data_IF_917774812694
#
_entry.id   IF_917774812694
#
_cell.length_a   1.000
_cell.length_b   1.000
_cell.length_c   1.000
_cell.angle_alpha   90.00
_cell.angle_beta   90.00
_cell.angle_gamma   90.00
#
_symmetry.space_group_name_H-M   'P 1'
#
loop_
_entity.id
_entity.type
_entity.pdbx_description
1 polymer ?
#
# COMPACT_ATOMS: atom_id res chain seq x y z
N UNK A 1 20.97 -1.03 -63.34
CA UNK A 1 20.81 -2.06 -62.07
C UNK A 1 21.76 -1.34 -60.87
N UNK A 2 20.66 -1.31 -59.98
CA UNK A 2 21.25 -0.40 -58.65
C UNK A 2 21.71 -1.51 -57.58
N UNK A 3 22.23 -2.14 -56.89
CA UNK A 3 22.48 -3.35 -55.95
C UNK A 3 22.63 -2.82 -55.00
N UNK A 4 22.18 -2.85 -53.68
CA UNK A 4 21.73 -2.11 -52.39
C UNK A 4 23.01 -2.83 -51.45
N UNK A 5 23.58 -2.29 -50.83
CA UNK A 5 24.60 -2.90 -49.77
C UNK A 5 23.43 -3.73 -48.58
N UNK A 6 24.36 -4.86 -47.94
CA UNK A 6 23.66 -5.56 -46.99
C UNK A 6 24.19 -4.74 -45.85
N UNK A 7 23.26 -3.88 -44.79
CA UNK A 7 23.67 -3.57 -43.45
C UNK A 7 23.02 -4.60 -42.52
N UNK A 8 23.96 -5.20 -42.22
CA UNK A 8 23.43 -5.63 -40.41
C UNK A 8 23.18 -4.62 -39.37
N UNK A 9 22.01 -4.83 -39.31
CA UNK A 9 21.00 -3.66 -38.13
C UNK A 9 21.10 -4.82 -36.66
N UNK A 10 22.27 -4.51 -35.63
CA UNK A 10 22.03 -5.30 -34.96
C UNK A 10 21.01 -4.84 -33.65
N UNK A 11 20.10 -5.68 -33.58
CA UNK A 11 18.80 -5.76 -32.78
C UNK A 11 19.29 -5.70 -31.45
N UNK A 12 19.59 -4.24 -30.75
CA UNK A 12 19.75 -4.88 -29.12
C UNK A 12 18.88 -4.59 -28.59
N UNK A 13 18.08 -5.94 -28.28
CA UNK A 13 16.98 -5.93 -27.37
C UNK A 13 17.29 -5.33 -25.57
N UNK A 14 17.03 -3.86 -25.57
CA UNK A 14 17.10 -3.63 -24.19
C UNK A 14 16.00 -4.05 -23.59
N UNK A 15 16.48 -5.41 -23.08
CA UNK A 15 15.47 -6.13 -22.03
C UNK A 15 15.63 -5.02 -20.80
N UNK A 16 14.30 -4.25 -20.80
CA UNK A 16 13.93 -3.42 -19.11
C UNK A 16 13.58 -4.48 -18.41
N UNK A 17 14.75 -5.06 -17.90
CA UNK A 17 14.09 -5.90 -16.36
C UNK A 17 14.12 -5.04 -15.42
N UNK A 18 13.13 -4.12 -15.08
CA UNK A 18 12.49 -3.39 -14.17
C UNK A 18 12.36 -4.53 -13.18
N UNK A 19 13.76 -4.70 -12.41
CA UNK A 19 13.71 -5.19 -11.27
C UNK A 19 13.45 -4.53 -10.23
N UNK A 20 12.03 -4.12 -9.89
CA UNK A 20 11.32 -3.54 -8.35
C UNK A 20 12.21 -3.87 -7.34
N UNK A 21 13.64 -2.92 -6.92
CA UNK A 21 14.09 -3.47 -6.34
C UNK A 21 12.92 -2.38 -5.03
N UNK A 22 12.65 -3.15 -3.79
CA UNK A 22 11.88 -2.44 -2.86
C UNK A 22 13.38 -1.57 -2.62
N UNK A 23 12.93 -0.20 -1.90
CA UNK A 23 13.43 0.63 -1.42
C UNK A 23 13.84 0.58 0.32
N UNK A 24 15.19 0.13 0.35
CA UNK A 24 15.84 -0.43 1.53
C UNK A 24 15.68 0.71 2.61
N UNK A 25 14.96 0.12 3.45
CA UNK A 25 14.72 0.65 4.75
C UNK A 25 15.79 2.07 5.58
N UNK A 26 15.45 3.12 5.32
CA UNK A 26 16.19 3.89 5.88
C UNK A 26 16.59 4.15 7.10
N UNK A 27 17.76 3.22 7.80
CA UNK A 27 18.38 2.92 9.48
C UNK A 27 18.11 4.37 10.09
N UNK A 28 18.66 5.44 9.74
CA UNK A 28 18.78 6.63 10.07
C UNK A 28 17.40 7.10 10.62
N UNK A 29 16.37 7.61 9.90
CA UNK A 29 15.04 7.69 9.97
C UNK A 29 14.28 6.55 10.66
N UNK A 30 14.76 5.36 10.39
CA UNK A 30 13.45 4.54 11.21
C UNK A 30 14.35 4.32 12.67
N UNK A 31 15.51 4.42 13.13
CA UNK A 31 15.80 4.19 14.45
C UNK A 31 15.56 5.40 15.17
N UNK A 32 15.58 6.82 14.46
CA UNK A 32 14.86 8.23 15.21
C UNK A 32 13.54 7.82 15.18
N UNK A 33 12.48 7.65 14.53
CA UNK A 33 11.08 6.98 14.68
C UNK A 33 10.71 6.83 16.04
N UNK A 34 11.14 5.62 16.12
CA UNK A 34 11.67 4.24 17.15
C UNK A 34 11.98 4.93 18.69
N UNK A 35 12.56 6.43 18.75
CA UNK A 35 13.14 6.98 19.93
C UNK A 35 11.78 8.26 20.44
N UNK A 36 10.66 8.71 19.24
CA UNK A 36 9.79 9.40 19.28
C UNK A 36 9.50 9.17 21.30
N UNK A 37 8.98 10.21 21.90
CA UNK A 37 8.62 10.17 22.97
C UNK A 37 6.80 9.55 23.05
N UNK A 38 6.51 8.90 23.88
CA UNK A 38 5.15 8.76 24.57
C UNK A 38 4.48 9.42 24.76
N UNK A 39 3.36 9.92 23.47
CA UNK A 39 2.64 10.96 23.89
C UNK A 39 1.46 10.37 22.80
N UNK A 40 0.11 11.34 23.54
CA UNK A 40 -0.92 11.50 22.45
C UNK A 40 -1.32 12.68 21.93
N UNK A 41 -0.13 14.10 22.13
CA UNK A 41 -0.66 14.97 21.63
C UNK A 41 0.19 14.86 20.00
N UNK A 42 -0.51 15.51 18.93
CA UNK A 42 0.31 15.10 17.53
C UNK A 42 1.08 15.99 17.61
N UNK A 43 0.81 17.37 17.49
CA UNK A 43 1.61 18.34 17.51
C UNK A 43 3.21 17.97 18.03
N UNK A 44 3.30 17.68 19.10
CA UNK A 44 4.58 17.10 20.15
C UNK A 44 5.00 16.33 19.06
N UNK A 45 4.33 14.73 18.59
CA UNK A 45 4.85 13.80 18.05
C UNK A 45 5.37 14.66 16.54
N UNK A 46 4.76 15.11 15.78
CA UNK A 46 5.05 15.72 14.61
C UNK A 46 6.29 16.65 14.76
N UNK A 47 5.93 17.23 15.51
CA UNK A 47 7.57 18.38 15.97
C UNK A 47 8.81 17.71 16.22
N UNK A 48 8.91 16.23 16.67
CA UNK A 48 9.65 15.14 17.47
C UNK A 48 10.13 14.58 16.06
N UNK A 49 9.42 13.74 15.42
CA UNK A 49 9.52 13.37 13.92
C UNK A 49 10.10 13.89 12.98
N UNK A 50 9.62 15.06 12.86
CA UNK A 50 10.48 15.92 12.24
C UNK A 50 12.12 16.83 12.10
N UNK A 51 12.14 16.50 13.79
CA UNK A 51 13.40 17.16 13.86
C UNK A 51 14.72 16.13 13.98
N UNK A 52 14.46 15.38 12.72
CA UNK A 52 15.39 13.97 12.84
C UNK A 52 16.71 14.72 11.85
N UNK A 53 17.27 13.96 11.49
CA UNK A 53 19.01 14.40 10.71
C UNK A 53 18.90 14.76 9.77
N UNK A 54 17.96 14.39 8.95
CA UNK A 54 17.86 14.58 7.27
C UNK A 54 16.94 15.17 7.07
N UNK A 55 17.05 16.77 6.52
CA UNK A 55 15.42 17.46 6.33
C UNK A 55 15.30 17.45 5.01
N UNK A 56 13.85 17.11 5.13
CA UNK A 56 13.03 17.50 3.36
C UNK A 56 11.94 16.77 4.04
N UNK A 57 11.16 16.77 3.07
CA UNK A 57 9.63 16.83 3.19
C UNK A 57 9.54 15.16 2.68
N UNK A 58 10.19 14.52 1.92
CA UNK A 58 10.14 13.02 1.74
C UNK A 58 10.58 12.58 2.91
N UNK A 59 11.63 13.04 3.69
CA UNK A 59 12.47 12.24 4.59
C UNK A 59 11.38 12.78 5.83
N UNK A 60 10.69 13.53 6.44
CA UNK A 60 9.54 13.79 6.92
C UNK A 60 8.52 12.97 7.21
N UNK A 61 7.86 12.62 5.77
CA UNK A 61 7.20 11.94 5.46
C UNK A 61 7.32 10.25 5.81
N UNK A 62 8.76 10.15 5.69
CA UNK A 62 8.86 8.59 5.74
C UNK A 62 9.00 7.92 7.04
N UNK A 63 9.76 9.50 7.90
CA UNK A 63 9.86 9.27 9.31
C UNK A 63 8.16 9.24 9.86
N UNK A 64 7.20 9.90 9.66
CA UNK A 64 6.06 9.30 9.78
C UNK A 64 5.78 8.58 9.69
N UNK A 65 5.87 7.54 8.54
CA UNK A 65 5.12 6.36 7.74
C UNK A 65 6.01 4.87 8.78
N UNK A 66 7.49 5.15 9.18
CA UNK A 66 7.83 4.21 9.93
C UNK A 66 7.41 4.50 11.21
N UNK A 67 7.29 5.38 11.62
CA UNK A 67 6.43 5.79 13.46
C UNK A 67 5.50 4.88 13.38
N UNK A 68 4.34 5.01 12.17
CA UNK A 68 2.99 4.79 12.38
C UNK A 68 2.76 3.69 11.76
N UNK A 69 3.92 2.43 11.34
CA UNK A 69 4.06 1.33 11.15
C UNK A 69 4.57 0.71 12.30
N UNK A 70 5.09 1.11 12.96
CA UNK A 70 5.55 0.57 13.90
C UNK A 70 4.95 0.74 15.46
N UNK A 71 4.13 1.63 15.43
CA UNK A 71 3.14 1.98 16.94
C UNK A 71 1.67 1.88 16.70
N UNK A 72 1.31 1.45 15.52
CA UNK A 72 -0.01 1.27 15.18
C UNK A 72 -0.34 -0.02 14.51
N UNK A 73 -1.38 -0.60 15.63
CA UNK A 73 -1.55 -2.18 15.18
C UNK A 73 -3.13 -1.64 14.53
N UNK A 74 -3.67 -2.82 13.48
CA UNK A 74 -4.76 -2.29 12.82
C UNK A 74 -5.82 -3.20 13.83
N UNK A 75 -6.88 -3.08 14.15
CA UNK A 75 -8.39 -3.15 14.86
C UNK A 75 -8.94 -4.22 14.27
N UNK A 76 -8.56 -5.14 14.25
CA UNK A 76 -9.59 -6.56 13.68
C UNK A 76 -10.66 -6.26 14.34
N UNK A 77 -11.10 -6.25 15.48
CA UNK A 77 -12.24 -6.10 16.36
C UNK A 77 -13.17 -5.16 15.95
N UNK A 78 -12.72 -3.37 15.89
CA UNK A 78 -13.56 -2.92 15.24
C UNK A 78 -13.76 -3.15 13.75
N UNK A 79 -13.11 -3.28 12.92
CA UNK A 79 -13.12 -3.82 11.43
C UNK A 79 -14.35 -4.43 11.77
N UNK A 80 -14.29 -5.56 11.73
CA UNK A 80 -15.79 -6.72 12.28
C UNK A 80 -16.80 -6.14 12.79
N UNK A 81 -16.87 -5.49 13.68
CA UNK A 81 -18.12 -4.64 13.85
C UNK A 81 -19.06 -4.61 12.93
N UNK A 82 -18.45 -4.12 11.81
CA UNK A 82 -19.04 -3.16 10.83
C UNK A 82 -19.04 -2.01 10.53
N UNK A 83 -19.39 -1.56 11.70
CA UNK A 83 -20.24 0.11 11.76
C UNK A 83 -18.76 0.66 12.93
N UNK A 84 -17.89 1.89 11.98
CA UNK A 84 -17.07 2.53 12.56
C UNK A 84 -17.81 3.78 12.46
N UNK A 85 -17.90 4.57 14.04
CA UNK A 85 -17.83 5.64 14.16
C UNK A 85 -16.65 6.65 13.52
N UNK A 86 -17.30 7.83 13.78
CA UNK A 86 -15.87 9.24 13.99
C UNK A 86 -15.20 8.66 15.05
N UNK A 87 -15.90 8.73 16.06
CA UNK A 87 -14.98 8.81 17.54
C UNK A 87 -14.41 7.96 17.70
N UNK A 88 -14.53 7.08 16.82
CA UNK A 88 -14.36 5.18 17.03
C UNK A 88 -12.66 5.51 16.22
N UNK A 89 -12.21 6.25 15.94
CA UNK A 89 -11.17 6.41 14.65
C UNK A 89 -10.36 8.19 14.99
N UNK A 90 -10.45 8.59 15.96
CA UNK A 90 -9.73 9.83 16.04
C UNK A 90 -8.09 9.67 16.39
N UNK A 91 -7.72 10.92 16.42
CA UNK A 91 -6.25 10.88 16.27
C UNK A 91 -5.86 10.55 17.66
N UNK A 92 -5.91 11.23 18.69
CA UNK A 92 -6.36 10.96 20.32
C UNK A 92 -6.48 9.63 20.60
N UNK A 93 -7.57 8.82 20.33
CA UNK A 93 -7.98 7.55 20.36
C UNK A 93 -6.66 6.42 19.93
N UNK A 94 -6.52 7.03 18.37
CA UNK A 94 -5.61 5.87 17.72
C UNK A 94 -4.19 6.03 18.33
N UNK A 95 -3.39 7.16 19.18
CA UNK A 95 -2.26 7.55 19.64
C UNK A 95 -2.23 7.08 20.87
N UNK A 96 -3.76 6.79 21.51
CA UNK A 96 -3.44 6.21 23.24
C UNK A 96 -3.61 4.88 23.12
N UNK A 97 -4.21 4.28 22.44
CA UNK A 97 -4.71 2.94 22.37
C UNK A 97 -3.69 2.09 21.26
N UNK A 98 -2.75 3.33 20.49
CA UNK A 98 -1.72 2.28 19.36
C UNK A 98 -2.18 1.27 18.53
N UNK A 99 -3.79 1.66 18.20
CA UNK A 99 -4.46 0.64 17.78
C UNK A 99 -5.65 1.21 16.68
N UNK A 100 -6.49 0.97 15.20
CA UNK A 100 -7.05 1.84 14.44
C UNK A 100 -7.37 0.99 13.46
N UNK A 101 -8.16 1.53 12.36
CA UNK A 101 -8.71 0.83 10.91
C UNK A 101 -8.07 1.87 10.20
N UNK A 102 -8.57 1.91 8.75
CA UNK A 102 -7.54 2.32 7.60
C UNK A 102 -7.68 4.16 8.25
N UNK A 103 -9.59 4.23 8.57
CA UNK A 103 -9.76 5.58 8.47
C UNK A 103 -8.62 6.40 9.64
N UNK A 104 -8.61 5.83 10.55
CA UNK A 104 -7.60 6.32 11.93
C UNK A 104 -6.22 6.13 11.57
N UNK A 105 -5.77 5.12 10.86
CA UNK A 105 -4.12 5.52 10.43
C UNK A 105 -4.02 6.73 9.27
N UNK A 106 -5.40 6.89 7.93
CA UNK A 106 -4.91 8.23 7.18
C UNK A 106 -4.79 9.32 7.95
N UNK A 107 -6.49 9.32 9.01
CA UNK A 107 -6.56 10.46 10.10
C UNK A 107 -4.84 10.96 10.43
N UNK A 108 -4.15 10.00 11.29
CA UNK A 108 -2.94 10.49 12.02
C UNK A 108 -1.92 10.94 10.98
N UNK A 109 -1.53 10.25 9.39
CA UNK A 109 -1.09 10.58 8.95
C UNK A 109 -1.16 12.11 8.31
N UNK A 110 -2.48 12.45 7.96
CA UNK A 110 -3.29 13.98 7.78
C UNK A 110 -2.26 14.79 8.83
N UNK A 111 -2.85 14.73 10.27
CA UNK A 111 -2.49 15.55 11.08
C UNK A 111 -1.16 15.56 11.42
N UNK A 112 -0.36 14.91 11.31
CA UNK A 112 1.17 14.51 11.28
C UNK A 112 1.40 15.62 10.07
N UNK A 113 1.36 15.28 9.19
CA UNK A 113 1.70 16.23 7.70
C UNK A 113 1.09 17.96 7.92
N UNK A 114 0.28 17.92 8.29
CA UNK A 114 -0.45 19.45 8.60
C UNK A 114 0.55 19.95 9.92
N UNK A 115 0.64 18.77 11.08
CA UNK A 115 1.41 19.81 12.03
C UNK A 115 3.01 19.97 11.57
N UNK A 116 3.22 19.94 10.58
CA UNK A 116 4.68 19.57 9.95
C UNK A 116 4.49 20.53 8.44
N UNK A 117 3.40 21.23 8.30
CA UNK A 117 3.07 21.94 7.46
C UNK A 117 3.31 21.46 6.08
N UNK A 118 3.03 20.15 5.58
CA UNK A 118 2.91 19.79 4.58
C UNK A 118 1.37 19.53 3.93
N UNK A 119 1.08 19.82 3.01
CA UNK A 119 -0.16 19.16 1.95
C UNK A 119 -0.19 17.53 1.74
N UNK A 120 -1.03 17.56 2.70
CA UNK A 120 -1.78 15.79 2.83
C UNK A 120 -3.82 15.96 2.83
N UNK A 121 -4.07 14.73 2.38
CA UNK A 121 -5.54 14.57 1.63
C UNK A 121 -5.60 13.02 2.00
N UNK A 122 -6.84 12.96 2.54
CA UNK A 122 -7.38 11.55 3.04
C UNK A 122 -8.30 10.85 1.11
N UNK A 123 -7.71 10.18 0.68
CA UNK A 123 -8.52 9.83 -0.54
C UNK A 123 -9.19 8.21 0.50
N UNK A 124 -10.67 8.78 0.18
CA UNK A 124 -11.45 7.37 0.00
C UNK A 124 -11.80 6.61 -1.25
N UNK A 125 -11.97 4.93 -1.06
CA UNK A 125 -12.33 4.36 -2.29
C UNK A 125 -12.61 2.88 -1.62
N UNK A 126 -12.43 2.09 -2.67
CA UNK A 126 -12.51 0.56 -2.08
C UNK A 126 -10.77 -0.02 -2.73
N UNK A 127 -10.50 -1.10 -1.67
CA UNK A 127 -9.44 -1.45 -1.72
C UNK A 127 -10.05 -3.02 -1.62
N UNK A 128 -8.88 -4.20 -2.87
CA UNK A 128 -9.34 -5.30 -3.07
C UNK A 128 -7.74 -5.75 -2.64
N UNK A 129 -7.86 -6.95 -2.20
CA UNK A 129 -7.00 -7.91 -1.63
C UNK A 129 -7.53 -9.41 -2.38
N UNK A 130 -6.11 -10.20 -2.82
CA UNK A 130 -6.97 -11.27 -3.91
C UNK A 130 -7.71 -12.01 -2.74
N UNK A 131 -7.87 -12.38 -2.13
CA UNK A 131 -9.24 -13.32 -1.23
C UNK A 131 -10.34 -12.22 -1.11
N UNK A 132 -10.14 -11.13 -1.26
CA UNK A 132 -11.34 -10.10 -0.59
C UNK A 132 -13.06 -10.42 -1.02
N UNK A 133 -12.90 -10.85 -2.29
CA UNK A 133 -14.24 -11.38 -2.82
C UNK A 133 -14.19 -10.33 -3.93
N UNK A 134 -15.22 -10.57 -4.72
CA UNK A 134 -15.63 -9.76 -5.85
C UNK A 134 -16.26 -8.51 -5.74
N UNK A 135 -16.34 -7.89 -4.21
CA UNK A 135 -16.71 -6.58 -3.87
C UNK A 135 -15.38 -5.49 -3.43
N UNK A 136 -14.29 -6.57 -2.88
CA UNK A 136 -13.56 -5.72 -2.08
C UNK A 136 -13.68 -5.08 -0.50
N UNK A 137 -13.19 -4.22 0.22
CA UNK A 137 -14.22 -3.48 1.36
C UNK A 137 -13.67 -2.11 0.62
N UNK A 138 -14.47 -1.47 1.68
CA UNK A 138 -14.02 0.27 1.68
C UNK A 138 -12.66 0.70 2.82
N UNK A 139 -12.10 1.42 2.10
CA UNK A 139 -11.05 1.95 2.61
C UNK A 139 -10.52 3.62 2.19
N UNK A 140 -9.29 3.72 3.20
CA UNK A 140 -9.12 5.24 3.19
C UNK A 140 -7.31 5.08 3.43
N UNK A 141 -6.90 5.73 2.73
CA UNK A 141 -5.46 6.13 2.20
C UNK A 141 -5.15 7.68 2.49
N UNK A 142 -3.74 8.53 1.60
CA UNK A 142 -3.73 9.61 1.70
C UNK A 142 -3.15 9.72 0.09
N UNK A 143 -2.97 10.52 -0.45
CA UNK A 143 -2.17 11.94 -1.17
C UNK A 143 -1.75 13.17 -0.27
N UNK A 144 -0.07 12.71 -0.40
CA UNK A 144 0.58 13.71 0.28
C UNK A 144 1.85 14.71 -0.77
N UNK A 145 1.78 15.71 -0.87
CA UNK A 145 2.23 16.57 -2.01
C UNK A 145 3.47 17.04 -1.44
N UNK A 146 4.79 16.37 -2.07
CA UNK A 146 5.80 16.30 -2.06
C UNK A 146 6.97 16.84 -3.32
N UNK A 147 7.37 18.46 -2.57
CA UNK A 147 8.07 19.00 -3.89
C UNK A 147 7.53 19.59 -4.47
N UNK A 148 5.88 19.90 -4.50
CA UNK A 148 4.81 19.98 -5.62
C UNK A 148 4.20 18.96 -6.29
N UNK A 149 4.92 17.67 -6.15
CA UNK A 149 4.28 16.55 -6.52
C UNK A 149 3.17 16.10 -5.79
N UNK A 150 1.91 15.40 -6.11
CA UNK A 150 1.40 14.95 -5.21
C UNK A 150 2.05 13.02 -5.37
N UNK A 151 2.15 12.46 -4.52
CA UNK A 151 2.81 11.04 -4.45
C UNK A 151 1.39 10.13 -3.04
N UNK A 152 1.15 8.93 -3.81
CA UNK A 152 0.16 8.09 -2.95
C UNK A 152 0.73 7.20 -1.92
N UNK A 153 0.37 7.11 -0.19
CA UNK A 153 0.95 6.56 0.56
C UNK A 153 -0.41 5.60 1.37
N UNK A 154 -0.18 4.19 1.42
CA UNK A 154 -0.86 4.21 2.55
C UNK A 154 -0.45 3.25 3.53
N UNK A 155 -0.40 4.41 4.52
CA UNK A 155 0.15 3.25 6.22
C UNK A 155 -0.11 2.23 6.77
N UNK A 156 -1.97 1.67 6.28
CA UNK A 156 -2.74 0.47 6.73
C UNK A 156 -1.70 -0.95 6.33
N UNK A 157 -2.10 -0.48 4.65
CA UNK A 157 -1.24 -1.97 4.39
C UNK A 157 0.54 -1.74 4.31
N UNK A 158 1.24 -0.83 4.71
CA UNK A 158 2.58 -0.32 4.80
C UNK A 158 2.68 -0.69 6.06
N UNK A 159 1.58 -1.12 7.30
CA UNK A 159 1.95 -1.35 8.25
C UNK A 159 1.98 -2.76 8.83
N UNK A 160 1.19 -3.59 8.10
CA UNK A 160 1.35 -4.48 7.89
C UNK A 160 -0.11 -5.49 7.06
N UNK A 161 -0.39 -6.72 7.58
CA UNK A 161 -1.60 -7.57 7.07
C UNK A 161 -1.88 -8.25 7.61
N UNK A 162 -3.20 -8.82 7.47
CA UNK A 162 -4.18 -9.65 8.34
C UNK A 162 -3.62 -11.36 7.59
N UNK A 163 -3.13 -12.45 8.65
CA UNK A 163 -3.26 -13.93 8.45
C UNK A 163 -4.47 -14.41 8.22
N UNK A 164 -4.51 -15.86 7.94
CA UNK A 164 -5.54 -16.57 7.52
C UNK A 164 -6.33 -16.65 8.49
N UNK A 165 -5.95 -16.38 10.04
CA UNK A 165 -6.59 -16.42 11.09
C UNK A 165 -7.56 -14.90 10.95
N UNK A 166 -7.34 -14.29 10.32
CA UNK A 166 -7.86 -12.59 10.82
C UNK A 166 -7.19 -11.74 11.83
N UNK A 167 -6.18 -12.46 12.08
CA UNK A 167 -4.97 -11.42 12.85
C UNK A 167 -4.23 -11.00 12.72
N UNK A 168 -3.80 -9.48 12.67
CA UNK A 168 -3.06 -8.74 12.38
C UNK A 168 -1.64 -9.02 12.55
N UNK A 169 -1.08 -9.05 11.60
CA UNK A 169 0.82 -9.19 12.04
C UNK A 169 1.44 -7.80 11.04
N UNK A 170 2.03 -7.29 11.95
CA UNK A 170 2.98 -6.11 11.80
C UNK A 170 3.95 -6.55 10.34
N UNK A 171 4.32 -5.70 9.62
CA UNK A 171 5.04 -5.90 8.34
C UNK A 171 5.30 -4.76 8.24
N UNK A 172 6.18 -4.00 7.91
CA UNK A 172 6.60 -2.47 7.26
C UNK A 172 7.01 -2.60 5.84
N UNK A 173 5.96 -2.47 4.79
CA UNK A 173 6.07 -2.89 3.34
C UNK A 173 6.64 -1.71 2.83
N UNK A 174 7.60 -1.02 2.26
CA UNK A 174 7.52 -0.17 1.79
C UNK A 174 7.32 0.28 0.50
N UNK A 175 6.28 -0.89 -0.02
CA UNK A 175 5.71 -1.33 -1.73
C UNK A 175 4.39 0.37 -1.53
N UNK A 176 4.24 0.41 -0.08
CA UNK A 176 2.99 1.46 -0.12
C UNK A 176 3.46 2.90 0.59
N UNK A 177 4.46 3.44 0.28
CA UNK A 177 5.28 4.70 0.50
C UNK A 177 5.44 5.44 -0.63
N UNK A 178 5.11 6.25 -0.84
CA UNK A 178 5.56 7.07 -2.21
C UNK A 178 5.16 6.12 -3.38
N UNK A 179 3.89 4.87 -3.31
CA UNK A 179 3.37 3.78 -3.88
C UNK A 179 3.34 4.92 -5.45
N UNK A 180 4.06 4.24 -6.48
CA UNK A 180 3.79 3.82 -8.06
C UNK A 180 2.09 4.31 -8.20
N UNK A 181 1.31 4.73 -8.40
CA UNK A 181 0.19 4.70 -9.15
C UNK A 181 -0.16 3.54 -9.75
N UNK A 182 0.46 3.13 -11.10
CA UNK A 182 -0.06 2.10 -11.62
C UNK A 182 0.22 0.67 -10.40
N UNK A 183 0.94 0.57 -9.90
CA UNK A 183 1.03 -0.27 -8.42
C UNK A 183 -0.27 -0.19 -8.03
N UNK A 184 -1.15 0.86 -7.13
CA UNK A 184 -1.58 1.35 -6.22
C UNK A 184 -3.29 1.15 -7.07
N UNK A 185 -3.19 1.41 -8.30
CA UNK A 185 -4.55 1.22 -9.02
C UNK A 185 -4.74 -0.64 -9.30
N UNK A 186 -3.69 -1.48 -8.95
CA UNK A 186 -4.22 -2.92 -9.06
C UNK A 186 -4.81 -2.85 -7.56
N UNK A 187 -4.64 -2.77 -6.46
CA UNK A 187 -5.39 -3.01 -5.35
C UNK A 187 -6.59 -1.66 -4.94
N UNK A 188 -6.22 -0.66 -4.82
CA UNK A 188 -6.77 0.62 -4.71
C UNK A 188 -7.41 1.12 -5.70
N UNK A 189 -8.82 1.16 -5.50
CA UNK A 189 -9.76 2.14 -6.06
C UNK A 189 -10.27 3.35 -6.06
N UNK A 190 -9.72 4.42 -6.02
CA UNK A 190 -10.37 5.91 -5.44
C UNK A 190 -11.67 5.92 -5.44
N UNK A 191 -12.84 7.07 -5.01
CA UNK A 191 -13.81 7.16 -5.15
C UNK A 191 -13.99 8.26 -6.55
N UNK A 192 -12.82 8.99 -6.20
CA UNK A 192 -12.53 10.48 -6.90
C UNK A 192 -11.55 9.77 -8.60
N UNK A 193 -12.00 9.42 -8.89
CA UNK A 193 -10.78 9.25 -10.31
C UNK A 193 -9.71 10.28 -10.51
N UNK A 194 -9.78 11.86 -10.17
CA UNK A 194 -8.32 12.30 -9.95
C UNK A 194 -7.10 11.42 -9.20
N UNK A 195 -7.31 11.22 -8.08
CA UNK A 195 -6.75 10.83 -7.13
C UNK A 195 -6.04 9.21 -7.31
N UNK A 196 -6.30 8.53 -8.67
CA UNK A 196 -5.39 7.72 -9.31
C UNK A 196 -4.17 7.98 -9.80
N UNK A 197 -3.98 9.40 -9.92
CA UNK A 197 -2.76 9.96 -10.20
C UNK A 197 -1.86 9.18 -11.56
N UNK A 198 -2.69 8.86 -12.58
CA UNK A 198 -2.02 8.54 -13.72
C UNK A 198 -2.57 8.80 -15.16
N UNK A 199 -1.69 8.85 -16.16
CA UNK A 199 -1.75 9.52 -17.48
C UNK A 199 -3.22 9.25 -17.84
N UNK A 200 -3.34 7.72 -17.87
CA UNK A 200 -4.54 6.54 -18.25
C UNK A 200 -5.74 6.26 -17.06
N UNK A 201 -6.25 7.27 -16.40
CA UNK A 201 -7.34 6.20 -15.32
C UNK A 201 -8.17 5.17 -16.07
N UNK A 202 -8.07 4.19 -15.32
CA UNK A 202 -8.86 3.44 -14.78
C UNK A 202 -10.48 3.09 -14.90
N UNK A 203 -11.32 2.69 -14.96
CA UNK A 203 -12.64 2.96 -14.97
C UNK A 203 -12.94 1.41 -13.92
N UNK A 204 -13.82 1.70 -13.30
CA UNK A 204 -14.00 0.79 -12.53
C UNK A 204 -14.83 -0.54 -12.61
N UNK A 205 -15.31 -0.66 -13.81
CA UNK A 205 -15.41 -2.12 -14.79
C UNK A 205 -14.44 -2.71 -15.33
N UNK A 206 -13.30 -1.70 -15.70
CA UNK A 206 -11.76 -2.79 -15.81
C UNK A 206 -10.69 -2.83 -14.42
N UNK A 207 -11.17 -2.29 -13.02
CA UNK A 207 -10.56 -2.62 -11.80
C UNK A 207 -11.54 -3.49 -11.39
N UNK A 208 -12.89 -4.25 -11.66
CA UNK A 208 -13.49 -5.26 -11.09
C UNK A 208 -13.25 -6.77 -12.32
N UNK A 209 -12.62 -6.21 -13.66
CA UNK A 209 -12.51 -7.36 -15.07
C UNK A 209 -11.52 -8.26 -14.64
N UNK A 210 -11.77 -9.49 -15.07
CA UNK A 210 -11.02 -10.33 -14.77
C UNK A 210 -9.27 -10.27 -15.08
N UNK A 211 -9.18 -9.68 -16.21
CA UNK A 211 -7.42 -9.15 -15.58
C UNK A 211 -6.57 -8.40 -15.13
N UNK A 212 -7.68 -7.52 -14.03
CA UNK A 212 -7.08 -7.01 -12.69
C UNK A 212 -7.13 -7.98 -11.89
N UNK A 213 -8.26 -8.96 -11.65
CA UNK A 213 -8.43 -9.90 -11.50
C UNK A 213 -7.08 -10.68 -11.20
N UNK A 214 -6.25 -10.97 -12.29
CA UNK A 214 -5.43 -11.67 -12.59
C UNK A 214 -4.22 -10.71 -12.03
N UNK A 215 -4.05 -8.99 -12.42
CA UNK A 215 -2.63 -8.59 -11.63
C UNK A 215 -2.63 -8.38 -10.62
N UNK A 216 -3.77 -8.60 -9.68
CA UNK A 216 -3.60 -8.83 -8.33
C UNK A 216 -3.38 -10.20 -7.83
N UNK A 217 -3.36 -11.06 -8.21
CA UNK A 217 -2.87 -12.40 -8.02
C UNK A 217 -1.59 -12.60 -8.27
N UNK A 218 -1.61 -12.10 -9.37
CA UNK A 218 0.10 -11.95 -10.08
C UNK A 218 0.94 -10.81 -8.74
N UNK A 219 0.57 -9.93 -8.67
CA UNK A 219 0.97 -9.31 -7.50
C UNK A 219 1.47 -10.30 -6.28
N UNK A 220 0.21 -10.78 -5.34
CA UNK A 220 0.25 -11.04 -4.48
C UNK A 220 1.26 -12.36 -4.00
N UNK A 221 1.02 -12.98 -5.51
CA UNK A 221 1.92 -14.56 -5.46
C UNK A 221 3.94 -13.91 -5.71
N UNK A 222 3.90 -12.74 -5.97
CA UNK A 222 5.26 -12.42 -6.72
C UNK A 222 5.35 -13.00 -8.10
N UNK A 223 4.52 -13.36 -9.00
CA UNK A 223 4.62 -14.24 -9.91
C UNK A 223 5.28 -13.46 -11.31
N UNK A 224 6.23 -13.08 -11.54
CA UNK A 224 6.89 -12.27 -12.29
C UNK A 224 6.92 -12.89 -13.93
N UNK A 225 6.97 -13.58 -14.03
CA UNK A 225 6.54 -14.34 -15.39
C UNK A 225 5.15 -15.03 -15.80
N UNK A 226 4.88 -15.63 -17.28
CA UNK A 226 3.35 -16.45 -17.55
C UNK A 226 3.73 -17.42 -17.27
N UNK A 227 5.00 -18.41 -16.96
CA UNK A 227 5.22 -19.43 -16.58
C UNK A 227 5.00 -20.32 -15.46
N UNK A 228 5.13 -18.53 -14.37
CA UNK A 228 5.18 -18.95 -12.89
C UNK A 228 3.32 -18.91 -12.91
N UNK A 229 2.61 -18.12 -13.32
CA UNK A 229 1.26 -17.46 -13.76
C UNK A 229 0.35 -18.77 -14.17
N UNK A 230 0.94 -19.68 -15.20
CA UNK A 230 0.44 -20.70 -15.75
C UNK A 230 0.32 -22.25 -14.87
N UNK A 231 1.75 -22.05 -14.04
CA UNK A 231 2.21 -23.30 -13.31
C UNK A 231 1.12 -23.01 -12.06
N UNK A 232 0.57 -21.65 -11.25
CA UNK A 232 -0.36 -21.52 -10.71
C UNK A 232 -1.77 -22.09 -11.09
N UNK A 233 -2.29 -21.57 -12.28
CA UNK A 233 -3.47 -21.57 -12.61
C UNK A 233 -3.62 -23.48 -12.85
N UNK A 234 -2.47 -24.06 -13.34
CA UNK A 234 -2.77 -25.16 -13.36
C UNK A 234 -3.39 -26.10 -11.95
N UNK A 235 -1.96 -25.70 -11.02
CA UNK A 235 -1.99 -26.16 -9.58
C UNK A 235 -3.56 -25.85 -9.14
N UNK A 236 -4.14 -24.68 -9.09
CA UNK A 236 -5.45 -24.06 -8.98
C UNK A 236 -6.89 -25.28 -9.04
N UNK A 237 -6.69 -25.18 -10.64
CA UNK A 237 -7.64 -26.04 -11.31
C UNK A 237 -7.35 -27.60 -10.70
N UNK A 238 -6.32 -27.92 -10.52
CA UNK A 238 -5.93 -29.57 -10.17
C UNK A 238 -6.47 -29.91 -8.64
N UNK A 239 -6.74 -28.60 -7.72
CA UNK A 239 -6.80 -28.62 -6.45
C UNK A 239 -8.26 -28.23 -5.98
N UNK A 240 -8.62 -27.82 -7.10
CA UNK A 240 -10.49 -27.16 -7.32
C UNK A 240 -11.17 -29.12 -7.81
N UNK A 241 -10.31 -29.65 -8.45
CA UNK A 241 -11.04 -31.25 -8.89
C UNK A 241 -10.77 -32.46 -7.96
N UNK A 242 -9.50 -31.73 -7.30
CA UNK A 242 -9.18 -33.30 -5.84
C UNK A 242 -10.70 -33.59 -5.06
N UNK A 243 -10.63 -34.75 -5.00
CA UNK A 243 -11.59 -35.26 -4.02
C UNK A 243 -11.24 -35.19 -2.71
N UNK A 244 -12.64 -34.64 -2.06
CA UNK A 244 -12.24 -33.77 -0.39
C UNK A 244 -11.79 -34.83 0.30
N UNK A 245 -10.93 -35.60 0.65
CA UNK A 245 -10.53 -36.65 1.33
C UNK A 245 -11.51 -36.54 2.85
N UNK A 246 -12.55 -37.36 2.71
CA UNK A 246 -12.80 -37.44 4.23
C UNK A 246 -12.21 -37.93 5.18
N UNK A 247 -11.86 -37.16 6.34
CA UNK A 247 -11.30 -37.30 7.82
C UNK A 247 -11.81 -38.85 7.87
N UNK A 248 -11.46 -39.75 8.33
CA UNK A 248 -11.91 -40.71 9.09
C UNK A 248 -11.44 -39.98 10.51
N UNK A 249 -12.63 -40.50 11.26
CA UNK A 249 -12.83 -40.02 12.75
C UNK A 249 -12.48 -40.74 13.76
#
# INVERSE_FOLDING_TARGET
MISMKRMYAAFLILLNLSVFAQTPVDNTLYAHALKAPKTTDVKLLARYLSSGPIKSEAKTVETFFYWIAQNIAYDTVLFKKGTIMEEDVTVAKTLKNKKSVCAGYSQLLLELCNAAQIECLIIEGTARYYNMGPNGAGHAWNAVKINGKWELIDTTWGSGYLDDTGKFKKHLDLKYFLADPEFMIIEHFPNDHAWQLMEKPVSSTVFDGKEWEEKRLRLFYNLTDDDAYATYKQRMKQAKTAPKTKKSI
#
